data_IF_009495539198
#
_entry.id   IF_009495539198
#
_cell.length_a   1.000
_cell.length_b   1.000
_cell.length_c   1.000
_cell.angle_alpha   90.00
_cell.angle_beta   90.00
_cell.angle_gamma   90.00
#
_symmetry.space_group_name_H-M   'P 1'
#
loop_
_entity.id
_entity.type
_entity.pdbx_description
1 polymer ?
#
# COMPACT_ATOMS: atom_id res chain seq x y z
N UNK A 1 -15.58 2.11 -35.01
CA UNK A 1 -16.46 1.42 -33.65
C UNK A 1 -15.19 1.24 -33.08
N UNK A 2 -13.41 -0.01 -33.75
CA UNK A 2 -12.96 -0.34 -32.40
C UNK A 2 -12.27 1.12 -31.37
N UNK A 3 -11.96 2.47 -31.87
CA UNK A 3 -10.88 3.19 -31.28
C UNK A 3 -11.93 3.60 -29.91
N UNK A 4 -13.31 3.32 -29.92
CA UNK A 4 -14.12 3.65 -28.24
C UNK A 4 -13.39 2.94 -27.66
N UNK A 5 -13.60 1.87 -27.54
CA UNK A 5 -13.30 0.67 -26.72
C UNK A 5 -11.96 0.65 -25.74
N UNK A 6 -11.06 1.11 -26.57
CA UNK A 6 -9.59 1.58 -26.13
C UNK A 6 -9.14 2.56 -24.72
N UNK A 7 -9.78 3.29 -25.18
CA UNK A 7 -9.85 4.53 -24.56
C UNK A 7 -10.81 4.16 -23.08
N UNK A 8 -11.78 3.95 -23.34
CA UNK A 8 -13.04 2.91 -22.21
C UNK A 8 -12.12 2.20 -21.16
N UNK A 9 -11.38 1.20 -21.56
CA UNK A 9 -10.26 0.13 -21.03
C UNK A 9 -9.05 0.88 -19.81
N UNK A 10 -8.55 1.95 -20.28
CA UNK A 10 -7.63 2.60 -19.65
C UNK A 10 -8.03 3.43 -18.63
N UNK A 11 -9.37 4.12 -18.88
CA UNK A 11 -10.26 4.78 -17.68
C UNK A 11 -10.28 3.72 -16.35
N UNK A 12 -10.32 2.75 -17.10
CA UNK A 12 -10.82 1.95 -15.92
C UNK A 12 -9.59 0.84 -15.14
N UNK A 13 -8.07 1.13 -15.99
CA UNK A 13 -7.03 0.38 -15.57
C UNK A 13 -6.15 1.97 -14.06
N UNK A 14 -7.00 2.68 -14.18
CA UNK A 14 -6.29 3.80 -13.43
C UNK A 14 -7.01 3.94 -12.37
N UNK A 15 -8.32 3.37 -12.55
CA UNK A 15 -9.18 3.33 -10.98
C UNK A 15 -8.66 2.13 -10.26
N UNK A 16 -8.08 1.39 -10.59
CA UNK A 16 -8.06 0.19 -9.85
C UNK A 16 -7.01 0.38 -8.72
N UNK A 17 -6.20 1.54 -8.24
CA UNK A 17 -5.29 1.66 -6.68
C UNK A 17 -6.30 1.76 -5.85
N UNK A 18 -6.42 0.22 -5.42
CA UNK A 18 -7.41 0.01 -4.38
C UNK A 18 -7.05 1.32 -3.01
N UNK A 19 -8.43 1.52 -3.04
CA UNK A 19 -8.25 2.15 -1.47
C UNK A 19 -8.58 1.57 -0.30
N UNK A 20 -7.72 0.39 -0.30
CA UNK A 20 -6.91 -0.69 0.52
C UNK A 20 -5.51 0.69 1.13
N UNK A 21 -5.14 0.92 -0.36
CA UNK A 21 -4.05 1.47 0.70
C UNK A 21 -4.25 2.62 1.50
N UNK A 22 -5.58 3.38 1.59
CA UNK A 22 -5.80 4.50 2.55
C UNK A 22 -6.21 3.65 3.58
N UNK A 23 -6.31 2.67 3.64
CA UNK A 23 -6.96 1.81 5.10
C UNK A 23 -5.97 1.43 6.08
N UNK A 24 -4.51 1.85 6.11
CA UNK A 24 -3.31 0.73 6.46
C UNK A 24 -2.70 2.11 7.17
N UNK A 25 -3.25 2.60 8.31
CA UNK A 25 -2.59 3.32 9.76
C UNK A 25 -0.60 2.46 9.48
N UNK A 26 0.27 3.26 8.76
CA UNK A 26 1.74 3.04 9.09
C UNK A 26 2.22 3.76 10.17
N UNK A 27 3.04 3.32 11.23
CA UNK A 27 3.60 3.85 12.06
C UNK A 27 5.28 3.07 11.81
N UNK A 28 5.80 4.20 11.79
CA UNK A 28 7.44 4.27 11.45
C UNK A 28 8.28 3.87 12.46
N UNK A 29 7.71 3.71 13.53
CA UNK A 29 8.43 3.60 14.82
C UNK A 29 8.04 2.12 15.26
N UNK A 30 8.71 1.33 15.88
CA UNK A 30 8.12 0.37 16.73
C UNK A 30 7.12 0.39 18.28
N UNK A 31 8.03 1.50 18.80
CA UNK A 31 7.52 1.91 20.02
C UNK A 31 5.59 2.34 19.55
N UNK A 32 5.77 3.25 18.69
CA UNK A 32 4.59 3.71 18.11
C UNK A 32 3.42 2.21 17.55
N UNK A 33 4.01 1.38 16.76
CA UNK A 33 3.24 0.15 16.41
C UNK A 33 2.41 -0.57 17.58
N UNK A 34 3.38 -1.00 18.68
CA UNK A 34 2.86 -1.18 19.40
C UNK A 34 1.97 -0.59 20.48
N UNK A 35 1.97 0.89 20.39
CA UNK A 35 1.06 1.62 21.65
C UNK A 35 -0.72 1.55 20.33
N UNK A 36 -0.27 1.34 19.65
CA UNK A 36 -1.41 0.80 18.71
C UNK A 36 -2.28 -0.15 18.94
N UNK A 37 -1.54 -1.24 18.37
CA UNK A 37 -1.71 -2.56 18.96
C UNK A 37 -2.56 -2.49 20.80
N UNK A 38 -1.83 -2.40 21.35
CA UNK A 38 -2.46 -2.24 22.80
C UNK A 38 -3.65 -1.05 22.74
N UNK A 39 -3.69 -0.43 22.38
CA UNK A 39 -5.12 0.92 22.27
C UNK A 39 -6.27 -0.12 21.92
N UNK A 40 -5.77 -1.04 20.48
CA UNK A 40 -7.16 -1.15 19.73
C UNK A 40 -7.02 -2.82 19.96
N UNK A 41 -6.79 -3.73 20.59
CA UNK A 41 -6.64 -4.99 21.08
C UNK A 41 -6.09 -5.55 19.72
N UNK A 42 -5.43 -5.23 18.61
CA UNK A 42 -5.53 -5.70 16.95
C UNK A 42 -4.17 -6.22 17.17
N UNK A 43 -4.16 -7.35 16.33
CA UNK A 43 -2.47 -7.80 16.20
C UNK A 43 -1.81 -6.46 14.76
N UNK A 44 -0.38 -6.75 14.70
CA UNK A 44 0.32 -5.70 13.93
C UNK A 44 0.84 -6.52 12.91
N UNK A 45 1.15 -5.90 11.77
CA UNK A 45 2.24 -6.36 10.89
C UNK A 45 3.32 -5.98 10.84
N UNK A 46 4.79 -6.52 11.37
CA UNK A 46 5.56 -5.57 10.94
C UNK A 46 6.30 -6.15 9.43
N UNK A 47 6.77 -4.62 8.81
CA UNK A 47 6.75 -4.66 7.45
C UNK A 47 9.13 -4.51 7.94
N UNK A 48 9.80 -5.44 7.64
CA UNK A 48 10.96 -4.78 7.16
C UNK A 48 11.18 -4.53 5.80
N UNK A 49 11.52 -2.88 5.40
CA UNK A 49 12.31 -3.62 3.88
C UNK A 49 13.11 -2.82 3.75
N UNK A 50 14.38 -2.75 3.28
CA UNK A 50 14.74 -1.59 2.34
C UNK A 50 14.88 -1.00 1.12
N UNK A 51 15.21 0.80 0.75
CA UNK A 51 15.08 1.43 -0.43
C UNK A 51 15.38 0.21 -1.48
N UNK A 52 16.77 -0.15 -1.02
CA UNK A 52 16.84 -0.71 -2.52
C UNK A 52 17.66 -2.76 -1.75
N UNK A 53 17.80 -3.95 -2.14
CA UNK A 53 18.59 -4.39 -1.73
C UNK A 53 18.40 -5.61 -3.20
N UNK A 54 19.52 -5.97 -3.25
CA UNK A 54 20.40 -6.88 -4.42
C UNK A 54 20.29 -6.53 -5.81
N UNK A 55 20.09 -4.96 -5.73
CA UNK A 55 20.27 -4.16 -6.73
C UNK A 55 18.55 -4.11 -7.76
N UNK A 56 17.91 -4.48 -6.77
CA UNK A 56 16.23 -4.85 -7.22
C UNK A 56 15.99 -2.76 -6.02
N UNK A 57 15.28 -2.05 -6.92
CA UNK A 57 14.48 -0.73 -6.11
C UNK A 57 13.67 -1.30 -5.44
N UNK A 58 13.47 -0.74 -4.01
CA UNK A 58 12.01 -0.74 -3.15
C UNK A 58 11.24 0.79 -3.80
N UNK A 59 9.85 0.54 -2.79
CA UNK A 59 9.12 2.12 -3.47
C UNK A 59 8.30 2.39 -1.98
N UNK A 60 8.46 3.30 -1.40
CA UNK A 60 7.95 3.93 -0.03
C UNK A 60 6.59 4.42 -0.84
#
# INVERSE_FOLDING_TARGET
MKRIGILLGCLKALSQWSPAADQIAWFGTWKGGLAEAERTGKPILLISAAPQCHNVPGVW
#
